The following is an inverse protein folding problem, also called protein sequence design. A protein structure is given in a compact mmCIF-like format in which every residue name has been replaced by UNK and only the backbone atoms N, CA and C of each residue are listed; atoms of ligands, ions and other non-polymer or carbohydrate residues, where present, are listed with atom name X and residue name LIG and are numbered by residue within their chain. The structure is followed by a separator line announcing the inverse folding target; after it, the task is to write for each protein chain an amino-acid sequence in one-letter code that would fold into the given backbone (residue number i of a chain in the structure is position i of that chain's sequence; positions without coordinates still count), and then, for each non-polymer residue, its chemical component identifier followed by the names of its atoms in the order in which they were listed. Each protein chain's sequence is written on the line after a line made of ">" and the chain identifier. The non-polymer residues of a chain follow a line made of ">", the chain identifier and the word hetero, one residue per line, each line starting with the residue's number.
data_IF_898393157971
#
_entry.id   IF_898393157971
#
_cell.length_a   1.000
_cell.length_b   1.000
_cell.length_c   1.000
_cell.angle_alpha   90.00
_cell.angle_beta   90.00
_cell.angle_gamma   90.00
#
_symmetry.space_group_name_H-M   'P 1'
#
loop_
_entity.id
_entity.type
_entity.pdbx_description
1 polymer ?
#
# COMPACT_ATOMS: atom_id res chain seq x y z
N UNK A 1 13.04 -13.09 6.99
CA UNK A 1 14.08 -13.80 7.81
C UNK A 1 14.35 -12.20 7.93
N UNK A 2 15.62 -12.12 8.67
CA UNK A 2 16.38 -10.75 8.96
C UNK A 2 16.84 -10.15 7.87
N UNK A 3 17.25 -10.37 6.84
CA UNK A 3 17.36 -10.00 5.19
C UNK A 3 16.07 -9.27 4.28
N UNK A 4 15.23 -10.26 4.49
CA UNK A 4 13.97 -9.64 4.11
C UNK A 4 13.57 -8.63 4.89
N UNK A 5 13.40 -8.18 6.34
CA UNK A 5 12.99 -7.29 7.20
C UNK A 5 13.84 -6.00 6.54
N UNK A 6 15.30 -6.10 6.50
CA UNK A 6 16.18 -5.41 6.38
C UNK A 6 15.98 -4.15 4.72
N UNK A 7 15.50 -5.15 3.72
CA UNK A 7 15.18 -4.70 2.46
C UNK A 7 13.39 -4.16 2.93
N UNK A 8 12.61 -4.30 3.43
CA UNK A 8 11.56 -3.92 3.67
C UNK A 8 11.87 -2.22 4.16
N UNK A 9 12.81 -2.06 5.13
CA UNK A 9 13.11 -1.38 5.91
C UNK A 9 14.08 -0.04 4.95
N UNK A 10 14.83 -0.78 4.39
CA UNK A 10 15.40 0.47 2.97
C UNK A 10 14.43 1.10 2.17
N UNK A 11 13.59 0.28 1.86
CA UNK A 11 12.21 0.80 0.79
C UNK A 11 11.48 1.88 1.59
N UNK A 12 10.93 1.55 2.61
CA UNK A 12 10.31 2.25 3.32
C UNK A 12 11.13 3.79 4.26
N UNK A 13 12.26 3.58 4.24
CA UNK A 13 13.04 4.58 4.54
C UNK A 13 13.56 5.65 3.14
N UNK A 14 13.60 4.85 2.22
CA UNK A 14 13.84 5.22 0.39
C UNK A 14 12.29 6.18 0.07
N UNK A 15 11.36 5.74 0.69
CA UNK A 15 9.95 6.63 0.33
C UNK A 15 9.63 7.50 1.67
N UNK A 16 9.92 7.46 2.80
CA UNK A 16 10.15 8.42 3.52
C UNK A 16 10.92 9.64 3.52
N UNK A 17 12.32 9.39 2.58
CA UNK A 17 12.80 10.18 1.83
C UNK A 17 12.14 11.21 0.69
N UNK A 18 10.99 10.80 0.48
CA UNK A 18 10.46 11.87 -0.36
C UNK A 18 9.81 12.79 -0.17
N UNK A 19 9.47 13.86 -0.77
CA UNK A 19 8.62 15.10 -0.28
C UNK A 19 7.27 14.49 -1.19
N UNK A 20 6.32 15.24 -0.23
CA UNK A 20 4.69 14.87 -0.09
C UNK A 20 4.54 13.66 0.03
N UNK A 21 5.25 12.92 0.70
CA UNK A 21 4.63 10.86 0.47
C UNK A 21 4.57 10.93 2.36
N UNK A 22 3.56 10.57 2.98
CA UNK A 22 3.61 10.49 4.13
C UNK A 22 3.43 8.89 3.87
N UNK A 23 4.16 7.66 5.52
CA UNK A 23 4.34 6.56 5.30
C UNK A 23 2.97 6.14 6.31
N UNK A 24 1.90 5.65 6.58
CA UNK A 24 1.29 4.82 6.95
C UNK A 24 1.82 3.43 7.98
N UNK A 25 2.26 3.05 8.50
CA UNK A 25 3.07 1.69 8.99
C UNK A 25 1.72 0.83 9.67
N UNK A 26 1.05 -0.54 9.11
CA UNK A 26 0.87 -1.32 9.81
C UNK A 26 2.05 -1.91 10.35
N UNK A 27 1.23 -2.82 11.57
CA UNK A 27 2.03 -3.79 12.64
C UNK A 27 2.23 -5.14 12.25
N UNK A 28 3.26 -6.18 12.56
CA UNK A 28 3.15 -7.63 11.85
C UNK A 28 3.13 -7.96 13.32
N UNK A 29 2.16 -8.96 13.49
CA UNK A 29 1.53 -9.68 14.69
C UNK A 29 2.33 -11.06 14.39
N UNK A 30 3.20 -11.65 15.42
CA UNK A 30 3.68 -13.07 15.61
C UNK A 30 2.62 -14.39 16.28
N UNK A 31 2.39 -14.70 15.37
CA UNK A 31 1.28 -15.89 15.76
C UNK A 31 2.46 -17.51 15.38
N UNK A 32 2.21 -18.51 16.43
CA UNK A 32 2.84 -20.38 16.38
C UNK A 32 1.70 -20.35 15.57
N UNK A 33 2.20 -20.88 14.29
CA UNK A 33 1.25 -21.89 13.67
C UNK A 33 1.28 -23.61 13.99
N UNK A 34 0.60 -24.03 13.92
CA UNK A 34 0.93 -25.55 14.06
C UNK A 34 -0.02 -26.44 12.93
N UNK A 35 1.05 -27.42 12.12
CA UNK A 35 0.99 -28.20 10.95
C UNK A 35 -0.25 -29.29 11.57
N UNK A 36 -1.53 -29.54 11.20
CA UNK A 36 -2.45 -29.71 11.46
C UNK A 36 -2.38 -31.86 11.23
N UNK A 37 -1.24 -32.14 10.03
CA UNK A 37 -0.76 -33.90 10.04
C UNK A 37 0.69 -33.99 10.79
N UNK A 38 1.41 -33.56 11.00
CA UNK A 38 2.89 -33.80 11.75
C UNK A 38 2.51 -33.01 13.06
N UNK A 39 1.52 -31.51 13.94
CA UNK A 39 1.98 -31.25 14.67
C UNK A 39 2.99 -30.20 14.87
N UNK A 40 3.95 -30.34 13.92
CA UNK A 40 5.25 -29.45 14.07
C UNK A 40 4.24 -28.23 13.83
N UNK A 41 5.09 -27.05 15.08
CA UNK A 41 4.89 -25.59 14.88
C UNK A 41 5.71 -24.85 14.41
N UNK A 42 5.54 -23.46 13.75
CA UNK A 42 6.51 -22.67 13.41
C UNK A 42 5.98 -20.82 14.01
N UNK A 43 6.77 -20.26 13.62
CA UNK A 43 6.43 -18.73 13.77
C UNK A 43 6.38 -17.99 12.69
N UNK A 44 5.19 -17.52 12.16
CA UNK A 44 4.56 -16.87 11.01
C UNK A 44 3.87 -15.53 11.71
N UNK A 45 4.67 -14.14 11.18
CA UNK A 45 4.31 -13.19 10.65
C UNK A 45 2.91 -12.81 10.38
N UNK A 46 1.71 -11.88 11.03
CA UNK A 46 0.56 -11.44 9.93
C UNK A 46 0.69 -10.35 9.51
N UNK A 47 0.76 -9.75 9.09
CA UNK A 47 0.51 -7.64 8.93
C UNK A 47 -0.84 -7.50 9.48
N UNK A 48 -1.03 -6.13 10.10
CA UNK A 48 -2.52 -5.89 10.29
C UNK A 48 -2.20 -4.64 10.38
N UNK A 49 -3.65 -4.19 10.30
CA UNK A 49 -3.89 -2.23 10.05
C UNK A 49 -3.76 -1.82 8.65
N UNK A 50 -3.14 -2.00 7.97
CA UNK A 50 -2.60 -1.74 6.91
C UNK A 50 -4.02 -0.87 6.07
N UNK A 51 -5.11 -2.46 5.75
CA UNK A 51 -6.18 -1.94 4.98
C UNK A 51 -7.03 -0.83 6.01
N UNK A 52 -6.90 -1.02 7.17
CA UNK A 52 -7.81 0.04 8.27
C UNK A 52 -7.16 1.21 8.21
N UNK A 53 -5.63 1.09 8.21
CA UNK A 53 -5.05 2.65 7.81
C UNK A 53 -5.65 3.21 6.61
N UNK A 54 -5.28 2.85 5.67
CA UNK A 54 -5.86 3.27 4.14
C UNK A 54 -7.28 3.68 4.42
N UNK A 55 -7.98 3.11 5.01
CA UNK A 55 -9.84 3.26 4.88
C UNK A 55 -10.08 4.34 5.36
N UNK A 56 -9.28 4.59 6.75
CA UNK A 56 -9.07 5.52 8.14
C UNK A 56 -8.62 6.94 7.37
N UNK A 57 -7.43 6.78 6.81
CA UNK A 57 -6.97 7.92 6.37
C UNK A 57 -7.91 8.51 4.78
N UNK A 58 -8.85 7.61 4.12
CA UNK A 58 -9.48 8.17 2.97
C UNK A 58 -10.35 8.93 3.65
N UNK A 59 -11.25 8.54 4.25
CA UNK A 59 -12.28 8.87 5.55
C UNK A 59 -11.76 10.30 5.72
N UNK A 60 -10.87 10.30 6.55
CA UNK A 60 -10.69 11.75 6.75
C UNK A 60 -9.97 12.78 6.13
N UNK A 61 -9.19 12.52 5.07
CA UNK A 61 -8.89 13.41 4.00
C UNK A 61 -10.37 13.59 3.46
N UNK A 62 -10.99 13.07 3.01
CA UNK A 62 -12.48 13.35 2.65
C UNK A 62 -13.11 13.95 3.99
N UNK A 63 -13.34 14.07 5.50
CA UNK A 63 -13.90 14.94 5.69
C UNK A 63 -13.32 16.39 5.91
N UNK A 64 -11.61 16.47 5.93
CA UNK A 64 -10.99 17.19 5.97
C UNK A 64 -10.67 17.75 4.54
N UNK A 65 -11.17 17.94 3.82
CA UNK A 65 -11.33 18.59 2.21
C UNK A 65 -10.14 18.64 1.55
N UNK A 66 -9.49 17.36 1.49
CA UNK A 66 -7.83 17.56 1.09
C UNK A 66 -7.69 17.24 -0.42
N UNK A 67 -8.67 16.35 -0.33
CA UNK A 67 -8.88 15.67 -1.89
C UNK A 67 -9.84 16.37 -2.29
N UNK A 68 -10.40 16.73 -4.23
CA UNK A 68 -11.14 16.58 -5.06
C UNK A 68 -11.23 15.08 -5.91
N UNK A 69 -10.19 14.68 -6.16
CA UNK A 69 -9.72 13.46 -6.73
C UNK A 69 -8.50 12.72 -6.08
N UNK A 70 -9.36 10.81 -5.65
CA UNK A 70 -7.78 10.13 -4.39
C UNK A 70 -8.21 9.06 -5.82
N UNK A 71 -6.48 8.91 -6.09
CA UNK A 71 -6.23 7.40 -6.84
C UNK A 71 -5.76 6.27 -5.93
N UNK A 72 -6.79 5.54 -5.49
CA UNK A 72 -6.13 4.45 -4.75
C UNK A 72 -5.63 3.10 -5.37
N UNK A 73 -4.59 2.96 -5.56
CA UNK A 73 -3.72 1.85 -5.82
C UNK A 73 -3.52 0.56 -4.55
N UNK A 74 -4.76 -0.40 -5.10
CA UNK A 74 -5.21 -1.64 -4.57
C UNK A 74 -6.02 -2.40 -5.03
N UNK A 75 -5.30 -3.61 -4.68
CA UNK A 75 -6.73 -4.95 -5.50
C UNK A 75 -7.92 -5.33 -4.58
N UNK A 76 -7.43 -5.26 -3.35
CA UNK A 76 -8.31 -5.78 -2.16
C UNK A 76 -9.44 -5.38 -2.09
N UNK A 77 -10.55 -6.05 -2.06
CA UNK A 77 -12.15 -5.77 -1.76
C UNK A 77 -12.44 -5.15 -0.91
N UNK A 78 -11.60 -5.70 0.82
CA UNK A 78 -12.08 -4.45 1.26
C UNK A 78 -11.80 -3.48 2.04
N UNK A 79 -11.75 -2.85 0.64
CA UNK A 79 -11.65 -1.01 0.65
C UNK A 79 -13.01 -0.88 0.26
N UNK A 80 -13.34 -1.51 -0.77
CA UNK A 80 -14.67 -1.65 -1.18
C UNK A 80 -15.97 -0.57 -0.41
N UNK A 81 -16.38 -0.69 0.61
CA UNK A 81 -17.04 -0.17 1.57
C UNK A 81 -16.21 1.01 2.27
N UNK A 82 -15.59 1.57 2.63
CA UNK A 82 -14.44 2.79 2.87
C UNK A 82 -14.85 3.82 1.45
N UNK A 83 -14.73 2.85 0.40
CA UNK A 83 -15.09 3.64 -0.95
C UNK A 83 -16.20 3.99 -1.15
N UNK A 84 -17.28 2.92 -0.69
CA UNK A 84 -18.76 3.44 -0.99
C UNK A 84 -19.18 4.78 -0.07
N UNK A 85 -18.72 4.48 1.48
CA UNK A 85 -19.15 5.95 2.32
C UNK A 85 -18.70 7.07 1.84
N UNK A 86 -17.36 7.43 1.35
CA UNK A 86 -16.63 8.60 0.85
C UNK A 86 -17.47 8.61 -0.17
N UNK A 87 -17.91 8.16 -1.54
CA UNK A 87 -18.41 8.70 -2.53
C UNK A 87 -20.20 8.91 -2.02
N UNK A 88 -20.66 7.86 -1.12
CA UNK A 88 -21.82 8.51 -0.40
C UNK A 88 -22.47 9.50 -0.03
N UNK A 89 -21.10 10.38 1.25
CA UNK A 89 -21.10 11.11 2.12
C UNK A 89 -20.98 12.37 1.07
N UNK A 90 -19.77 12.09 0.21
CA UNK A 90 -18.98 13.26 -0.68
C UNK A 90 -19.12 13.40 -2.34
N UNK A 91 -20.77 13.29 -2.79
CA UNK A 91 -20.65 13.10 -3.91
C UNK A 91 -19.83 13.74 -4.93
N UNK A 92 -19.21 15.46 -4.92
CA UNK A 92 -18.63 15.98 -5.47
C UNK A 92 -16.69 15.53 -5.88
N UNK A 93 -16.76 14.50 -4.82
CA UNK A 93 -15.00 13.91 -5.11
C UNK A 93 -15.26 12.49 -5.22
N UNK A 94 -13.95 12.28 -6.14
CA UNK A 94 -14.25 11.44 -7.38
C UNK A 94 -12.90 10.18 -6.36
N UNK A 95 -13.37 8.84 -6.78
CA UNK A 95 -12.73 8.17 -6.34
C UNK A 95 -11.57 7.30 -7.56
N UNK A 96 -11.12 6.88 -7.72
CA UNK A 96 -10.24 6.08 -9.29
C UNK A 96 -9.43 5.06 -8.45
N UNK A 97 -9.91 4.14 -8.51
CA UNK A 97 -9.27 2.62 -8.00
C UNK A 97 -7.79 2.40 -9.35
N UNK A 98 -6.88 1.97 -8.84
CA UNK A 98 -5.63 1.71 -9.67
C UNK A 98 -5.10 0.22 -9.43
N UNK A 99 -5.56 -0.84 -10.40
CA UNK A 99 -4.89 -1.84 -10.52
C UNK A 99 -3.65 -2.04 -10.07
N UNK A 100 -2.73 -2.67 -9.14
CA UNK A 100 -1.48 -3.06 -9.44
C UNK A 100 -1.51 -4.47 -10.60
N UNK A 101 0.02 -4.64 -11.37
CA UNK A 101 -0.02 -5.87 -12.03
C UNK A 101 -0.60 -7.37 -11.86
N UNK A 102 -1.18 -7.87 -12.52
CA UNK A 102 -2.46 -9.19 -12.02
C UNK A 102 -3.03 -9.27 -10.96
N UNK A 103 -3.65 -7.67 -10.32
CA UNK A 103 -4.51 -7.94 -9.54
C UNK A 103 -5.67 -7.08 -10.13
N UNK A 104 -7.46 -7.51 -9.74
CA UNK A 104 -7.78 -6.94 -9.88
C UNK A 104 -9.27 -7.05 -9.18
N UNK A 105 -9.96 -6.21 -8.68
CA UNK A 105 -11.29 -6.55 -8.06
C UNK A 105 -12.87 -6.22 -8.51
N UNK A 106 -13.26 -6.97 -9.19
CA UNK A 106 -14.70 -6.53 -9.43
C UNK A 106 -16.14 -5.75 -8.45
N UNK A 107 -15.60 -5.83 -7.69
CA UNK A 107 -16.08 -5.40 -6.42
C UNK A 107 -15.84 -3.51 -6.38
N UNK A 108 -14.72 -3.40 -6.53
CA UNK A 108 -13.74 -2.36 -6.48
C UNK A 108 -14.07 -1.41 -7.53
N UNK A 109 -14.01 -1.92 -9.10
CA UNK A 109 -14.63 -1.69 -10.24
C UNK A 109 -15.56 -0.74 -10.10
N UNK A 110 -16.83 -1.04 -9.74
CA UNK A 110 -18.59 -1.08 -9.21
C UNK A 110 -18.47 -0.13 -8.28
N UNK A 111 -17.19 -0.38 -7.37
CA UNK A 111 -17.80 0.33 -6.04
C UNK A 111 -16.78 2.24 -6.02
N UNK A 112 -16.12 2.29 -7.37
CA UNK A 112 -15.50 3.62 -7.19
C UNK A 112 -16.15 4.50 -8.25
N UNK A 113 -15.41 5.62 -8.62
CA UNK A 113 -16.08 6.23 -10.23
C UNK A 113 -15.16 6.07 -11.12
N UNK A 114 -14.22 5.37 -11.33
CA UNK A 114 -13.16 4.97 -12.05
C UNK A 114 -12.46 3.91 -12.11
N UNK A 115 -12.00 3.71 -12.61
CA UNK A 115 -10.34 2.48 -12.61
C UNK A 115 -9.41 2.52 -13.72
N UNK A 116 -8.13 2.04 -13.68
CA UNK A 116 -7.14 1.85 -14.56
C UNK A 116 -6.34 0.74 -13.74
N UNK A 117 -5.70 0.21 -14.70
CA UNK A 117 -4.60 -0.82 -14.27
C UNK A 117 -3.28 0.03 -14.84
N UNK A 118 -2.37 -0.46 -13.91
CA UNK A 118 -0.88 -0.23 -14.37
C UNK A 118 -0.23 -1.29 -14.46
N UNK A 119 0.57 -1.29 -15.68
CA UNK A 119 1.50 -2.29 -16.30
C UNK A 119 3.20 -2.29 -15.57
N UNK A 120 3.61 -3.55 -15.63
CA UNK A 120 4.94 -3.72 -15.21
C UNK A 120 6.09 -3.02 -15.94
N UNK A 121 5.63 -2.55 -17.15
CA UNK A 121 6.40 -1.35 -18.02
C UNK A 121 6.29 0.30 -17.03
N UNK A 122 5.24 0.66 -16.93
CA UNK A 122 4.91 1.63 -15.83
C UNK A 122 5.73 1.75 -14.56
N UNK A 123 5.82 0.40 -13.59
CA UNK A 123 6.61 0.29 -13.17
C UNK A 123 8.15 0.46 -13.03
N UNK A 124 8.36 -0.30 -13.93
CA UNK A 124 10.11 -0.17 -14.46
C UNK A 124 10.27 1.46 -14.71
N UNK A 125 9.93 1.98 -15.37
CA UNK A 125 10.10 3.45 -15.87
C UNK A 125 9.99 4.38 -14.83
N UNK A 126 9.13 4.10 -13.47
CA UNK A 126 9.04 4.72 -12.72
C UNK A 126 9.53 4.88 -10.95
N UNK A 127 11.04 3.78 -11.43
CA UNK A 127 11.88 3.40 -9.90
C UNK A 127 12.00 4.54 -9.54
N UNK A 128 12.17 4.52 -8.18
CA UNK A 128 12.98 5.96 -7.33
C UNK A 128 14.59 5.79 -7.84
N UNK A 129 15.40 6.76 -7.29
CA UNK A 129 16.59 7.14 -7.99
C UNK A 129 17.33 6.02 -7.10
N UNK A 130 18.59 5.95 -7.53
CA UNK A 130 19.83 4.80 -7.06
C UNK A 130 21.01 5.42 -6.97
N UNK A 131 21.23 6.10 -5.62
CA UNK A 131 20.69 5.73 -4.47
C UNK A 131 19.58 7.01 -4.76
N UNK A 132 18.89 7.13 -3.35
CA UNK A 132 18.07 7.64 -2.76
C UNK A 132 18.79 8.26 -1.75
N UNK A 133 18.87 9.86 -1.36
CA UNK A 133 19.55 10.33 -0.63
C UNK A 133 18.42 10.74 0.71
N UNK A 134 18.64 10.79 1.68
CA UNK A 134 17.70 11.14 2.70
C UNK A 134 18.16 12.64 3.56
N UNK A 135 17.32 13.29 3.84
CA UNK A 135 17.53 14.54 4.38
C UNK A 135 18.80 14.81 5.30
N UNK A 136 19.78 13.72 6.02
CA UNK A 136 20.68 13.18 6.63
C UNK A 136 21.70 13.43 5.89
N UNK A 137 21.38 13.40 4.45
CA UNK A 137 22.72 13.28 3.74
C UNK A 137 22.93 11.51 3.32
N UNK A 138 22.57 10.78 3.85
CA UNK A 138 22.25 9.04 3.90
C UNK A 138 22.22 8.88 2.11
N UNK A 139 23.20 7.67 1.63
CA UNK A 139 22.73 7.31 0.21
C UNK A 139 22.27 5.72 0.62
N UNK A 140 20.75 5.50 0.66
CA UNK A 140 19.85 4.24 0.48
C UNK A 140 19.83 3.30 -0.86
N UNK A 141 20.37 2.69 -1.21
CA UNK A 141 20.69 1.80 -2.47
C UNK A 141 19.83 0.89 -2.61
N UNK A 142 19.43 0.48 -3.79
CA UNK A 142 18.70 -0.61 -4.47
C UNK A 142 19.19 -1.60 -4.02
N UNK A 143 18.70 -3.00 -3.59
CA UNK A 143 18.71 -4.22 -3.40
C UNK A 143 18.93 -4.83 -5.04
N UNK A 144 20.38 -5.12 -5.16
CA UNK A 144 20.88 -6.02 -6.35
C UNK A 144 19.80 -6.79 -6.90
N UNK A 145 19.05 -7.24 -6.07
CA UNK A 145 18.42 -8.24 -6.33
C UNK A 145 16.56 -7.44 -7.26
N UNK A 146 16.73 -6.38 -7.48
CA UNK A 146 15.44 -5.64 -7.31
C UNK A 146 15.20 -4.87 -8.78
N UNK A 147 16.45 -5.79 -10.07
CA UNK A 147 16.36 -5.00 -10.94
C UNK A 147 15.23 -5.28 -12.08
#
# INVERSE_FOLDING_TARGET
>A
NAADAKRQTNYIDALAAQDNLTVHEGHYLEKTQRCNGCGATWKAYEEKMTDVNIAAQMLADAYEDRFDTAFIISGDSDLTTPIQQVRKRFPDKRLIVVFPPNRQSAQLKKAANGFLSIGEDKLRQNQLSDPVITASGFALHRPAHWR
#
